data_IF_902274996228
#
_entry.id   IF_902274996228
#
_cell.length_a   1.000
_cell.length_b   1.000
_cell.length_c   1.000
_cell.angle_alpha   90.00
_cell.angle_beta   90.00
_cell.angle_gamma   90.00
#
_symmetry.space_group_name_H-M   'P 1'
#
loop_
_entity.id
_entity.type
_entity.pdbx_description
1 polymer ?
#
# COMPACT_ATOMS: atom_id res chain seq x y z
N UNK A 1 -13.30 -22.09 18.19
CA UNK A 1 -13.17 -22.15 16.82
C UNK A 1 -14.20 -21.55 16.00
N UNK A 2 -13.92 -20.15 15.82
CA UNK A 2 -14.42 -19.17 15.13
C UNK A 2 -13.66 -18.83 14.18
N UNK A 3 -13.75 -19.79 12.58
CA UNK A 3 -13.54 -19.06 11.43
C UNK A 3 -14.48 -18.22 10.57
N UNK A 4 -14.22 -17.07 10.68
CA UNK A 4 -15.10 -15.67 9.99
C UNK A 4 -14.04 -15.08 8.98
N UNK A 5 -14.85 -14.75 7.92
CA UNK A 5 -14.14 -13.44 6.84
C UNK A 5 -13.69 -13.64 6.10
N UNK A 6 -13.80 -14.46 5.13
CA UNK A 6 -13.16 -14.39 3.79
C UNK A 6 -14.08 -13.50 3.16
N UNK A 7 -13.88 -11.97 3.08
CA UNK A 7 -14.74 -11.52 2.29
C UNK A 7 -13.80 -11.40 0.67
N UNK A 8 -14.45 -12.08 0.16
CA UNK A 8 -14.65 -11.65 -1.39
C UNK A 8 -15.61 -11.00 -1.80
N UNK A 9 -15.27 -9.83 -2.55
CA UNK A 9 -16.17 -9.02 -3.93
C UNK A 9 -15.29 -8.32 -4.08
N UNK A 10 -15.31 -7.59 -5.17
CA UNK A 10 -15.58 -6.72 -6.37
C UNK A 10 -14.67 -5.61 -6.53
N UNK A 11 -14.08 -5.74 -8.00
CA UNK A 11 -13.87 -4.68 -8.99
C UNK A 11 -14.37 -3.86 -8.57
N UNK A 12 -13.76 -2.18 -8.87
CA UNK A 12 -14.32 -0.89 -8.82
C UNK A 12 -13.22 -0.43 -10.01
N UNK A 13 -13.89 0.09 -10.97
CA UNK A 13 -13.57 0.93 -12.08
C UNK A 13 -12.61 0.59 -13.18
N UNK A 14 -13.28 0.44 -14.01
CA UNK A 14 -12.79 0.69 -15.58
C UNK A 14 -12.13 2.13 -15.69
N UNK A 15 -11.05 2.78 -15.54
CA UNK A 15 -10.21 3.62 -15.97
C UNK A 15 -8.96 3.00 -17.12
N UNK A 16 -8.93 2.75 -18.09
CA UNK A 16 -7.78 2.02 -18.73
C UNK A 16 -6.61 3.16 -19.07
N UNK A 17 -6.28 3.72 -17.99
CA UNK A 17 -4.93 4.63 -17.56
C UNK A 17 -4.07 4.47 -16.39
N UNK A 18 -4.48 3.46 -15.44
CA UNK A 18 -3.16 3.50 -14.06
C UNK A 18 -3.24 1.58 -14.15
N UNK A 19 -3.49 1.05 -14.95
CA UNK A 19 -4.06 -0.74 -14.44
C UNK A 19 -2.17 -1.60 -14.69
N UNK A 20 -1.20 -0.74 -14.99
CA UNK A 20 0.21 -1.48 -14.99
C UNK A 20 1.23 -0.58 -13.57
N UNK A 21 0.51 -0.07 -12.50
CA UNK A 21 0.93 0.03 -11.51
C UNK A 21 0.86 -0.41 -10.38
N UNK A 22 1.56 -0.78 -9.37
CA UNK A 22 1.47 -1.44 -8.18
C UNK A 22 1.32 -0.46 -7.25
N UNK A 23 -0.35 -0.39 -6.96
CA UNK A 23 -0.35 0.88 -6.24
C UNK A 23 -1.08 0.69 -4.62
N UNK A 24 -0.68 1.02 -3.85
CA UNK A 24 -1.69 0.60 -2.38
C UNK A 24 -2.00 2.19 -1.85
N UNK A 25 -3.30 1.79 -1.47
CA UNK A 25 -4.41 3.10 -1.47
C UNK A 25 -4.44 2.46 0.04
N UNK A 26 -4.35 3.26 1.26
CA UNK A 26 -4.14 3.61 2.35
C UNK A 26 -6.14 3.82 3.01
N UNK A 27 -6.98 4.21 2.16
CA UNK A 27 -8.24 4.42 2.79
C UNK A 27 -9.11 2.99 2.20
N UNK A 28 -8.53 1.86 1.01
CA UNK A 28 -8.92 0.42 1.11
C UNK A 28 -8.25 0.29 2.66
N UNK A 29 -6.86 0.48 3.01
CA UNK A 29 -6.70 -0.81 4.58
C UNK A 29 -7.47 -0.74 5.68
N UNK A 30 -7.60 1.20 5.92
CA UNK A 30 -8.80 1.53 6.44
C UNK A 30 -10.23 0.83 6.15
N UNK A 31 -10.66 0.96 5.43
CA UNK A 31 -11.72 0.65 5.16
C UNK A 31 -12.11 -0.93 5.62
N UNK A 32 -11.11 -1.69 5.44
CA UNK A 32 -10.91 -3.43 5.68
C UNK A 32 -9.95 -3.63 6.84
N UNK A 33 -9.70 -2.87 8.04
CA UNK A 33 -9.33 -2.66 9.18
C UNK A 33 -7.91 -2.98 9.08
N UNK A 34 -7.25 -3.20 8.46
CA UNK A 34 -5.89 -3.42 7.85
C UNK A 34 -4.95 -2.92 9.14
N UNK A 35 -5.21 -1.37 9.15
CA UNK A 35 -4.51 -0.58 9.74
C UNK A 35 -4.36 -0.76 11.53
N UNK A 36 -4.73 -1.35 12.58
CA UNK A 36 -4.84 -1.39 13.15
C UNK A 36 -3.16 -2.11 13.44
N UNK A 37 -2.08 -1.02 14.83
CA UNK A 37 -1.30 -1.62 15.52
C UNK A 37 -0.85 -3.19 16.00
N UNK A 38 0.52 -3.27 15.40
CA UNK A 38 0.84 -4.68 15.37
C UNK A 38 0.09 -5.69 14.71
N UNK A 39 -0.37 -5.18 13.59
CA UNK A 39 -0.93 -6.43 12.94
C UNK A 39 0.01 -6.67 11.71
N UNK A 40 -0.45 -7.78 11.04
CA UNK A 40 0.63 -8.16 9.78
C UNK A 40 -0.06 -8.80 8.86
N UNK A 41 -0.13 -8.53 7.47
CA UNK A 41 -0.87 -8.70 6.33
C UNK A 41 -0.19 -8.65 5.10
N UNK A 42 -0.91 -9.64 4.33
CA UNK A 42 -0.30 -9.84 2.93
C UNK A 42 -0.78 -8.71 1.76
N UNK A 43 -0.81 -8.41 0.95
CA UNK A 43 -1.36 -7.33 -0.32
C UNK A 43 -0.61 -7.69 -1.43
N UNK A 44 -1.63 -7.83 -2.31
CA UNK A 44 -1.29 -8.76 -3.84
C UNK A 44 -2.21 -7.99 -4.89
N UNK A 45 -1.16 -7.82 -6.17
CA UNK A 45 -1.67 -7.39 -6.99
C UNK A 45 -1.92 -8.34 -8.27
N UNK A 46 -3.16 -9.05 -9.21
CA UNK A 46 -3.28 -9.39 -10.13
C UNK A 46 -3.80 -9.04 -11.25
N UNK A 47 -3.20 -9.61 -12.27
CA UNK A 47 -3.65 -9.25 -13.35
C UNK A 47 -4.52 -10.56 -14.44
N UNK A 48 -5.07 -10.60 -14.42
CA UNK A 48 -6.18 -11.71 -15.22
C UNK A 48 -6.47 -12.79 -14.50
N UNK A 49 -6.37 -12.39 -13.29
CA UNK A 49 -6.49 -13.47 -11.88
C UNK A 49 -5.30 -14.29 -11.33
N UNK A 50 -4.21 -13.44 -11.80
CA UNK A 50 -3.06 -14.38 -11.91
C UNK A 50 -2.21 -13.24 -10.76
N UNK A 51 -1.80 -13.55 -9.63
CA UNK A 51 -0.63 -12.55 -8.70
C UNK A 51 0.53 -12.65 -9.78
N UNK A 52 0.57 -11.12 -9.79
CA UNK A 52 1.94 -10.58 -10.61
C UNK A 52 2.83 -9.96 -9.68
N UNK A 53 2.24 -9.88 -8.74
CA UNK A 53 3.19 -9.33 -6.98
C UNK A 53 2.44 -9.30 -5.99
N UNK A 54 3.16 -9.48 -4.76
CA UNK A 54 2.57 -9.56 -3.45
C UNK A 54 3.97 -8.96 -2.35
N UNK A 55 3.31 -8.04 -1.61
CA UNK A 55 3.98 -7.74 -0.62
C UNK A 55 3.56 -7.93 0.78
N UNK A 56 4.11 -8.43 2.46
CA UNK A 56 3.60 -8.56 3.33
C UNK A 56 3.79 -6.49 4.04
N UNK A 57 3.08 -6.12 5.02
CA UNK A 57 2.85 -4.84 5.50
C UNK A 57 2.73 -5.56 7.21
N UNK A 58 3.54 -4.91 7.55
CA UNK A 58 3.58 -4.85 8.81
C UNK A 58 3.11 -3.68 9.88
N UNK A 59 2.16 -3.19 10.26
CA UNK A 59 1.57 -1.86 10.99
C UNK A 59 2.04 -1.42 12.15
N UNK A 60 2.12 -0.52 12.33
CA UNK A 60 2.96 0.14 13.67
C UNK A 60 2.05 1.44 14.26
N UNK A 61 2.10 2.47 15.21
CA UNK A 61 1.10 3.63 15.87
C UNK A 61 1.36 4.82 13.73
N UNK A 62 2.80 5.03 13.25
CA UNK A 62 3.20 6.33 13.25
C UNK A 62 3.07 5.66 11.88
N UNK A 63 3.43 4.53 11.30
CA UNK A 63 4.24 3.73 10.07
C UNK A 63 3.69 2.69 9.71
N UNK A 64 3.71 1.92 8.42
CA UNK A 64 4.01 0.75 8.27
C UNK A 64 5.18 0.52 7.65
N UNK A 65 5.72 -0.87 7.55
CA UNK A 65 6.90 -1.66 6.80
C UNK A 65 6.20 -2.60 5.85
N UNK A 66 6.93 -2.14 4.57
CA UNK A 66 6.29 -2.69 3.23
C UNK A 66 7.50 -4.30 3.32
N UNK A 67 7.20 -5.50 3.40
CA UNK A 67 8.54 -6.21 3.35
C UNK A 67 8.15 -7.06 2.03
N UNK A 68 9.05 -7.15 1.37
CA UNK A 68 8.98 -7.58 -0.22
C UNK A 68 10.17 -7.64 -0.51
N UNK A 69 10.35 -8.84 -1.96
CA UNK A 69 11.69 -9.37 -1.92
C UNK A 69 12.02 -9.10 -3.48
N UNK A 70 13.21 -8.30 -3.57
CA UNK A 70 13.04 -8.13 -5.32
C UNK A 70 14.97 -8.45 -5.53
N UNK A 71 14.68 -9.38 -7.18
CA UNK A 71 16.00 -9.59 -7.47
C UNK A 71 16.63 -8.56 -8.76
N UNK A 72 17.52 -8.07 -8.32
CA UNK A 72 18.54 -7.23 -9.27
C UNK A 72 19.20 -7.93 -10.06
N UNK A 73 19.01 -8.20 -11.05
CA UNK A 73 19.92 -8.46 -12.79
C UNK A 73 20.60 -10.20 -12.23
N UNK A 74 20.00 -10.54 -12.00
CA UNK A 74 20.08 -12.13 -11.94
C UNK A 74 20.37 -12.49 -10.73
N UNK A 75 20.80 -12.22 -9.54
CA UNK A 75 21.56 -12.47 -8.24
C UNK A 75 20.34 -13.10 -7.36
N UNK A 76 20.77 -12.95 -6.05
CA UNK A 76 19.90 -13.74 -5.29
C UNK A 76 18.72 -12.92 -4.45
N UNK A 77 17.37 -13.03 -4.00
CA UNK A 77 16.23 -12.25 -3.48
C UNK A 77 16.67 -12.05 -2.31
N UNK A 78 16.38 -9.97 -2.42
CA UNK A 78 17.09 -9.74 -1.75
C UNK A 78 15.94 -9.18 -0.86
N UNK A 79 15.73 -9.76 0.61
CA UNK A 79 14.53 -8.91 1.66
C UNK A 79 14.85 -7.50 1.83
N UNK A 80 14.01 -7.01 1.30
CA UNK A 80 13.74 -5.32 1.55
C UNK A 80 12.63 -5.47 2.53
N UNK A 81 12.98 -4.46 3.62
CA UNK A 81 12.05 -3.98 4.30
C UNK A 81 12.25 -2.41 4.29
N UNK A 82 11.15 -1.64 4.51
CA UNK A 82 11.55 -0.15 4.60
C UNK A 82 9.82 0.64 4.92
N UNK A 83 10.26 1.71 5.83
CA UNK A 83 8.88 2.32 6.47
C UNK A 83 8.12 3.25 5.53
N UNK A 84 7.05 3.47 5.60
CA UNK A 84 6.27 4.64 4.83
C UNK A 84 5.41 5.15 6.05
N UNK A 85 5.97 6.34 6.76
CA UNK A 85 5.57 7.07 7.82
C UNK A 85 3.62 6.91 7.19
N UNK A 86 3.04 7.53 8.28
CA UNK A 86 1.57 7.55 8.07
C UNK A 86 1.30 9.24 8.92
N UNK A 87 0.24 9.46 8.41
CA UNK A 87 0.04 10.87 9.00
C UNK A 87 -1.85 10.61 8.93
N UNK A 88 -2.63 11.40 9.73
CA UNK A 88 -3.84 11.72 9.91
C UNK A 88 -4.49 13.08 9.96
N UNK A 89 -5.86 13.56 9.72
CA UNK A 89 -6.78 14.51 9.74
C UNK A 89 -7.75 14.04 10.22
N UNK A 90 -8.10 14.82 11.27
CA UNK A 90 -9.36 14.32 12.43
C UNK A 90 -10.58 15.04 11.21
N UNK A 91 -11.72 14.23 11.34
CA UNK A 91 -13.33 14.89 10.57
C UNK A 91 -13.67 15.07 11.29
N UNK A 92 -14.65 16.33 11.01
CA UNK A 92 -15.35 16.96 11.89
C UNK A 92 -16.64 16.32 12.34
N UNK A 93 -16.82 15.15 12.24
CA UNK A 93 -18.13 14.27 12.06
C UNK A 93 -17.50 13.30 12.81
N UNK A 94 -16.32 13.36 13.31
CA UNK A 94 -16.04 11.72 13.92
C UNK A 94 -14.87 11.16 13.36
N UNK A 95 -13.62 9.97 13.91
CA UNK A 95 -12.59 9.87 13.33
C UNK A 95 -11.59 10.19 12.40
N UNK A 96 -10.92 9.54 11.99
CA UNK A 96 -9.52 10.16 11.38
C UNK A 96 -9.27 9.50 9.65
N UNK A 97 -8.71 10.32 9.19
CA UNK A 97 -8.57 9.72 8.00
C UNK A 97 -7.07 9.88 7.83
N UNK A 98 -6.43 8.78 7.45
CA UNK A 98 -5.33 8.77 7.81
C UNK A 98 -4.69 8.56 5.75
N UNK A 99 -3.26 9.12 6.21
CA UNK A 99 -2.67 9.48 4.99
C UNK A 99 -0.87 8.71 4.40
N UNK A 100 -0.74 8.75 3.75
CA UNK A 100 0.83 7.79 3.80
C UNK A 100 1.62 9.79 3.64
N UNK A 101 2.95 9.61 4.07
CA UNK A 101 3.60 10.59 3.70
C UNK A 101 4.43 9.76 2.72
N UNK A 102 4.40 10.27 1.31
CA UNK A 102 5.24 10.00 0.59
C UNK A 102 7.13 9.76 0.72
N UNK A 103 7.66 8.43 0.66
CA UNK A 103 8.99 8.51 1.41
C UNK A 103 9.86 9.16 0.41
N UNK A 104 9.32 9.38 -1.16
CA UNK A 104 10.91 9.73 -1.78
C UNK A 104 11.43 11.37 -1.49
N UNK A 105 12.68 11.03 -1.35
CA UNK A 105 13.76 11.81 -0.73
C UNK A 105 12.99 13.48 -1.10
N UNK A 106 12.94 14.00 -0.52
CA UNK A 106 12.65 15.79 -0.72
C UNK A 106 10.79 16.10 -0.96
N UNK A 107 9.50 14.98 -1.04
CA UNK A 107 8.19 14.95 -1.00
C UNK A 107 7.91 15.71 0.25
N UNK A 108 7.90 14.23 1.23
CA UNK A 108 6.76 14.51 2.40
C UNK A 108 5.50 14.28 1.92
N UNK A 109 4.88 14.54 0.99
CA UNK A 109 3.63 15.16 0.82
C UNK A 109 2.52 13.81 1.54
N UNK A 110 1.11 14.59 2.17
CA UNK A 110 0.24 13.36 2.46
C UNK A 110 -0.49 13.19 1.01
N UNK A 111 -0.45 11.93 0.88
CA UNK A 111 -1.36 10.85 -0.13
C UNK A 111 -2.25 9.83 0.44
N UNK A 112 -3.11 9.96 -0.34
CA UNK A 112 -3.92 8.85 -0.07
C UNK A 112 -3.36 7.47 -1.05
N UNK A 113 -2.51 7.15 -2.26
CA UNK A 113 -2.45 6.23 -2.97
C UNK A 113 -0.67 6.45 -3.42
N UNK A 114 -0.04 5.43 -2.78
CA UNK A 114 1.62 5.37 -3.98
C UNK A 114 1.52 4.29 -4.59
N UNK A 115 2.34 4.86 -5.23
CA UNK A 115 2.24 3.58 -6.56
C UNK A 115 3.79 3.18 -6.47
N UNK A 116 4.28 1.61 -6.77
CA UNK A 116 5.33 1.11 -6.96
C UNK A 116 6.07 0.67 -8.16
N UNK A 117 7.13 1.29 -7.83
CA UNK A 117 8.27 0.97 -8.98
C UNK A 117 9.74 0.29 -8.07
N UNK A 118 10.61 1.03 -8.18
CA UNK A 118 12.22 0.34 -7.07
C UNK A 118 11.59 0.78 -5.87
N UNK A 119 10.84 1.96 -5.75
CA UNK A 119 9.72 2.08 -4.40
C UNK A 119 8.86 2.50 -4.35
N UNK A 120 7.91 2.66 -2.98
CA UNK A 120 6.76 3.18 -3.26
C UNK A 120 6.26 4.97 -3.15
N UNK A 121 6.30 5.49 -4.40
CA UNK A 121 6.34 7.08 -4.28
C UNK A 121 4.70 7.51 -4.78
N UNK A 122 4.96 9.30 -4.14
CA UNK A 122 3.70 9.30 -5.00
C UNK A 122 3.25 9.98 -6.54
N UNK A 123 2.05 9.82 -7.28
CA UNK A 123 2.08 10.06 -8.53
C UNK A 123 3.05 10.84 -9.15
N UNK A 124 3.01 12.46 -8.21
CA UNK A 124 4.16 13.09 -8.38
C UNK A 124 5.21 12.94 -8.53
N UNK A 125 5.97 12.28 -7.89
CA UNK A 125 7.38 11.73 -7.82
C UNK A 125 7.64 10.83 -8.90
N UNK A 126 6.73 10.19 -9.62
CA UNK A 126 6.41 9.20 -10.48
C UNK A 126 6.59 10.12 -11.90
N UNK A 127 5.71 11.40 -11.97
CA UNK A 127 5.17 11.94 -12.73
C UNK A 127 4.27 11.57 -14.00
N UNK A 128 3.62 10.80 -13.11
CA UNK A 128 2.40 10.34 -13.61
C UNK A 128 1.23 11.45 -13.18
N UNK A 129 0.27 11.34 -15.12
CA UNK A 129 -0.61 12.86 -15.58
C UNK A 129 -1.86 11.91 -14.21
#
# INVERSE_FOLDING_TARGET
>A
MGGIGSGRHWHFGAHETTGDYRAIDIRRWKRDGLLVPGQTFGWQWLRNDEVIASIRVQTQPDRVNLIYRHRSGGGDWQDESYPIFLDSTDCHLGGQRPWFLCPAAGCGKRVAILYGGKIFACRHCYQLA
#
